data_IF_764608710379
#
_entry.id   IF_764608710379
#
_cell.length_a   1.000
_cell.length_b   1.000
_cell.length_c   1.000
_cell.angle_alpha   90.00
_cell.angle_beta   90.00
_cell.angle_gamma   90.00
#
_symmetry.space_group_name_H-M   'P 1'
#
loop_
_entity.id
_entity.type
_entity.pdbx_description
1 polymer ?
#
# COMPACT_ATOMS: atom_id res chain seq x y z
N UNK A 1 0.92 -14.47 0.93
CA UNK A 1 1.94 -13.31 0.46
C UNK A 1 2.42 -12.10 1.06
N UNK A 2 0.97 -11.95 1.63
CA UNK A 2 1.36 -10.82 2.19
C UNK A 2 1.81 -10.00 3.30
N UNK A 3 2.03 -11.07 4.55
CA UNK A 3 2.78 -11.27 5.65
C UNK A 3 4.58 -10.30 5.78
N UNK A 4 4.94 -10.47 4.17
CA UNK A 4 6.25 -10.00 3.50
C UNK A 4 6.57 -8.89 3.32
N UNK A 5 4.95 -8.11 2.81
CA UNK A 5 4.83 -6.77 2.61
C UNK A 5 4.78 -5.77 3.67
N UNK A 6 4.03 -6.35 4.53
CA UNK A 6 4.06 -5.27 5.62
C UNK A 6 5.16 -5.07 6.34
N UNK A 7 6.02 -6.11 6.64
CA UNK A 7 7.69 -6.60 7.07
C UNK A 7 8.37 -5.31 6.07
N UNK A 8 8.37 -5.13 4.20
CA UNK A 8 9.35 -4.60 3.98
C UNK A 8 8.61 -2.96 4.17
N UNK A 9 7.56 -2.56 4.16
CA UNK A 9 7.03 -1.43 4.23
C UNK A 9 7.29 -0.99 5.61
N UNK A 10 7.36 -1.82 7.07
CA UNK A 10 7.83 -1.46 7.88
C UNK A 10 9.44 -1.24 8.14
N UNK A 11 10.60 -1.78 7.49
CA UNK A 11 11.31 -1.23 7.01
C UNK A 11 12.36 -0.38 6.38
N UNK A 12 10.68 0.11 5.54
CA UNK A 12 11.22 1.00 4.46
C UNK A 12 11.42 2.29 5.04
N UNK A 13 12.43 3.04 4.48
CA UNK A 13 12.22 4.31 4.67
C UNK A 13 12.08 5.24 4.23
N UNK A 14 11.90 5.15 3.24
CA UNK A 14 10.64 5.98 1.73
C UNK A 14 10.07 5.51 0.91
N UNK A 15 9.35 5.47 0.33
CA UNK A 15 8.09 4.70 -0.77
C UNK A 15 9.06 4.85 -2.02
N UNK A 16 8.43 3.86 -2.94
CA UNK A 16 8.83 3.03 -3.63
C UNK A 16 7.85 2.59 -5.21
N UNK A 17 8.45 3.13 -5.87
CA UNK A 17 7.49 1.61 -7.21
C UNK A 17 7.29 0.72 -6.82
N UNK A 18 8.03 0.05 -6.63
CA UNK A 18 8.21 -1.42 -6.41
C UNK A 18 7.42 -1.44 -5.23
N UNK A 19 7.13 -0.83 -4.34
CA UNK A 19 6.25 -1.26 -2.47
C UNK A 19 4.82 -0.50 -3.51
N UNK A 20 4.74 0.59 -4.22
CA UNK A 20 3.48 0.94 -4.96
C UNK A 20 3.02 -0.09 -5.51
N UNK A 21 3.24 -1.18 -6.34
CA UNK A 21 2.93 -1.88 -6.86
C UNK A 21 2.53 -3.41 -6.46
N UNK A 22 3.55 -3.31 -4.97
CA UNK A 22 2.96 -4.87 -4.49
C UNK A 22 1.99 -4.26 -3.40
N UNK A 23 1.68 -3.06 -3.16
CA UNK A 23 0.46 -2.62 -2.45
C UNK A 23 -0.68 -2.62 -3.18
N UNK A 24 -0.74 -2.59 -4.41
CA UNK A 24 -1.38 -2.36 -5.90
C UNK A 24 -2.06 -3.69 -5.88
N UNK A 25 -1.15 -4.60 -6.24
CA UNK A 25 -1.30 -6.10 -6.26
C UNK A 25 -2.02 -6.93 -5.07
N UNK A 26 -2.06 -6.07 -3.61
CA UNK A 26 -2.30 -7.05 -2.49
C UNK A 26 -3.67 -6.33 -2.34
N UNK A 27 -3.93 -5.31 -2.57
CA UNK A 27 -5.21 -4.38 -2.32
C UNK A 27 -6.59 -3.95 -3.21
N UNK A 28 -5.65 -3.22 -4.44
CA UNK A 28 -6.27 -3.13 -5.68
C UNK A 28 -6.97 -3.94 -6.90
N UNK A 29 -5.86 -5.02 -7.37
CA UNK A 29 -5.98 -5.81 -8.16
C UNK A 29 -6.66 -6.52 -8.49
N UNK A 30 -7.90 -6.74 -9.45
CA UNK A 30 -8.67 -8.04 -10.01
C UNK A 30 -7.81 -9.28 -10.35
N UNK A 31 -8.48 -9.73 -10.63
CA UNK A 31 -7.81 -11.51 -11.48
C UNK A 31 -7.44 -11.29 -12.44
N UNK A 32 -7.90 -10.42 -13.32
CA UNK A 32 -7.49 -10.27 -14.84
C UNK A 32 -6.24 -8.92 -14.49
N UNK A 33 -6.35 -8.14 -13.75
CA UNK A 33 -5.16 -7.89 -13.31
C UNK A 33 -3.97 -7.91 -12.76
N UNK A 34 -4.00 -9.09 -11.90
CA UNK A 34 -3.02 -10.18 -11.32
C UNK A 34 -2.48 -10.89 -12.76
N UNK A 35 -3.33 -11.15 -13.25
CA UNK A 35 -2.84 -12.08 -14.58
C UNK A 35 -2.27 -11.25 -15.57
N UNK A 36 -2.43 -10.46 -15.74
CA UNK A 36 -2.01 -9.68 -17.16
C UNK A 36 0.00 -9.38 -15.88
N UNK A 37 -0.41 -8.86 -15.17
CA UNK A 37 1.18 -8.41 -14.24
C UNK A 37 1.99 -9.50 -14.30
N UNK A 38 1.48 -11.16 -13.87
CA UNK A 38 2.51 -12.26 -13.73
C UNK A 38 2.56 -12.83 -15.11
N UNK A 39 1.84 -12.33 -16.25
CA UNK A 39 2.16 -12.56 -17.33
C UNK A 39 3.17 -11.43 -18.49
N UNK A 40 3.93 -10.97 -17.72
CA UNK A 40 4.77 -9.85 -18.12
C UNK A 40 6.18 -10.55 -18.03
N UNK A 41 6.45 -11.71 -18.27
CA UNK A 41 7.80 -12.53 -18.87
C UNK A 41 8.02 -12.63 -19.63
N UNK A 42 7.53 -11.93 -20.81
CA UNK A 42 8.10 -12.53 -22.26
C UNK A 42 8.11 -11.11 -22.87
N UNK A 43 8.22 -9.49 -22.31
CA UNK A 43 8.07 -8.93 -22.67
C UNK A 43 9.67 -7.77 -21.78
N UNK A 44 10.09 -6.88 -22.69
CA UNK A 44 11.40 -6.03 -22.09
C UNK A 44 11.05 -5.49 -20.64
N UNK A 45 12.04 -5.23 -19.81
CA UNK A 45 11.89 -4.58 -18.58
C UNK A 45 11.20 -2.99 -18.49
N UNK A 46 11.29 -2.25 -19.49
CA UNK A 46 10.63 -1.28 -20.19
C UNK A 46 9.00 -1.44 -20.47
N UNK A 47 8.50 -2.23 -21.15
CA UNK A 47 7.51 -2.77 -21.23
C UNK A 47 6.64 -2.68 -20.25
N UNK A 48 7.08 -3.89 -19.37
CA UNK A 48 6.91 -4.12 -17.67
C UNK A 48 6.74 -2.95 -17.21
N UNK A 49 7.57 -2.40 -17.14
CA UNK A 49 7.36 -1.13 -16.15
C UNK A 49 6.29 -0.39 -16.64
N UNK A 50 6.04 0.02 -17.56
CA UNK A 50 5.25 1.43 -18.34
C UNK A 50 3.49 0.58 -17.92
N UNK A 51 3.47 -1.14 -18.25
CA UNK A 51 2.18 -1.66 -17.99
C UNK A 51 1.69 -1.56 -16.35
N UNK A 52 3.32 -1.83 -15.54
CA UNK A 52 2.97 -1.68 -13.88
C UNK A 52 2.31 0.29 -13.48
N UNK A 53 3.04 1.07 -14.06
CA UNK A 53 2.49 2.12 -14.15
C UNK A 53 1.20 2.65 -14.68
N UNK A 54 0.79 2.09 -15.56
CA UNK A 54 -0.53 2.23 -16.63
C UNK A 54 -1.47 1.83 -15.85
N UNK A 55 -1.18 0.42 -15.22
CA UNK A 55 -2.14 -0.66 -14.33
C UNK A 55 -2.43 0.19 -12.76
N UNK A 56 -0.97 0.48 -12.46
CA UNK A 56 -1.57 1.41 -11.06
C UNK A 56 -2.17 3.07 -11.01
N UNK A 57 -2.54 3.13 -12.71
CA UNK A 57 -2.83 4.46 -12.62
C UNK A 57 -1.51 5.52 -12.40
N UNK A 58 -0.59 5.44 -12.39
CA UNK A 58 0.79 6.15 -11.90
C UNK A 58 0.43 6.24 -9.95
N UNK A 59 -0.63 6.18 -9.37
CA UNK A 59 -0.69 5.76 -8.06
C UNK A 59 0.45 5.54 -6.79
N UNK A 60 0.75 6.49 -6.20
CA UNK A 60 1.67 6.31 -5.72
C UNK A 60 2.07 6.49 -3.94
N UNK A 61 1.22 5.05 -3.25
CA UNK A 61 0.61 4.85 -2.24
C UNK A 61 1.58 4.79 -1.08
N UNK A 62 2.29 4.41 -1.28
CA UNK A 62 3.72 4.67 -0.29
C UNK A 62 4.11 5.64 -0.61
N UNK A 63 4.23 6.97 -0.53
CA UNK A 63 4.82 8.18 -0.77
C UNK A 63 4.02 9.55 -0.89
N UNK A 64 2.35 9.16 -1.36
CA UNK A 64 1.56 10.17 -1.32
C UNK A 64 0.34 9.81 -0.25
N UNK A 65 -0.14 10.75 0.58
CA UNK A 65 -1.19 10.63 1.84
C UNK A 65 -2.08 10.39 0.73
N UNK A 66 -2.57 11.21 0.07
CA UNK A 66 -3.96 11.45 -0.43
C UNK A 66 -4.12 10.36 -1.40
N UNK A 67 -3.05 9.04 -1.98
CA UNK A 67 -3.04 8.12 -3.08
C UNK A 67 -3.42 7.12 -1.94
N UNK A 68 -2.54 6.95 -0.57
CA UNK A 68 -2.56 5.71 0.08
C UNK A 68 -3.97 5.87 1.35
N UNK A 69 -4.85 6.68 1.26
CA UNK A 69 -5.90 7.18 1.09
C UNK A 69 -7.09 6.31 0.72
N UNK A 70 -6.97 6.40 -1.05
CA UNK A 70 -7.57 5.66 -1.63
C UNK A 70 -7.54 4.27 -1.42
N UNK A 71 -6.72 3.66 -0.73
CA UNK A 71 -6.64 2.25 -0.11
C UNK A 71 -7.98 2.43 0.94
N UNK A 72 -8.17 2.91 1.93
CA UNK A 72 -9.05 2.62 3.04
C UNK A 72 -10.19 2.75 2.35
N UNK A 73 -11.18 1.55 2.93
CA UNK A 73 -12.46 2.01 2.44
C UNK A 73 -13.09 1.82 2.69
N UNK A 74 -14.45 2.63 2.52
CA UNK A 74 -15.53 3.86 2.69
C UNK A 74 -16.06 3.43 4.05
N UNK A 75 -16.23 4.56 5.28
CA UNK A 75 -17.41 4.28 6.05
C UNK A 75 -16.24 4.04 7.21
N UNK A 76 -14.54 3.82 7.19
CA UNK A 76 -13.71 3.67 8.18
C UNK A 76 -13.07 4.94 8.92
N UNK A 77 -12.78 5.09 9.87
CA UNK A 77 -12.46 6.38 10.64
C UNK A 77 -10.86 6.20 10.55
N UNK A 78 -10.22 7.19 10.44
CA UNK A 78 -8.33 6.99 10.34
C UNK A 78 -7.88 8.07 11.03
N UNK A 79 -7.23 7.74 12.34
CA UNK A 79 -6.35 8.59 12.68
C UNK A 79 -4.92 8.51 12.20
N UNK A 80 -4.19 10.03 11.87
CA UNK A 80 -2.99 9.80 11.40
C UNK A 80 -1.99 10.64 12.83
N UNK A 81 -0.86 10.47 13.08
CA UNK A 81 -0.55 11.24 14.23
C UNK A 81 1.39 10.86 13.77
N UNK A 82 1.73 11.63 13.48
CA UNK A 82 3.13 12.28 12.95
C UNK A 82 3.90 12.91 14.20
N UNK A 83 5.12 11.71 14.20
CA UNK A 83 6.41 12.51 15.25
C UNK A 83 7.38 13.27 14.56
N UNK A 84 7.87 14.12 16.04
CA UNK A 84 9.12 15.06 15.51
C UNK A 84 10.51 14.53 14.39
N UNK A 85 10.49 13.08 14.61
CA UNK A 85 11.37 12.48 14.11
C UNK A 85 10.99 11.97 12.19
N UNK A 86 9.74 12.62 11.88
CA UNK A 86 8.74 12.20 10.99
C UNK A 86 8.37 10.44 10.69
N UNK A 87 8.28 9.89 11.70
CA UNK A 87 7.83 8.46 11.66
C UNK A 87 6.21 8.43 12.09
N UNK A 88 5.82 7.92 10.93
CA UNK A 88 3.70 8.04 11.13
C UNK A 88 3.64 7.52 12.00
N UNK A 89 2.40 7.10 12.69
CA UNK A 89 1.20 5.76 13.26
C UNK A 89 -0.08 6.46 12.61
N UNK A 90 -0.51 5.70 12.16
CA UNK A 90 -1.66 5.41 11.74
C UNK A 90 -2.76 3.98 12.52
N UNK A 91 -4.02 4.61 12.69
CA UNK A 91 -5.10 4.13 13.30
C UNK A 91 -6.41 4.47 12.53
N UNK A 92 -6.61 2.52 11.39
CA UNK A 92 -7.91 2.50 11.48
C UNK A 92 -8.70 2.08 12.21
N UNK A 93 -10.07 2.48 12.37
CA UNK A 93 -11.23 1.99 13.17
C UNK A 93 -12.53 1.93 12.01
N UNK A 94 -12.76 0.72 12.74
CA UNK A 94 -14.29 0.14 12.19
C UNK A 94 -15.03 -0.23 13.49
N UNK A 95 -16.45 -0.51 13.39
CA UNK A 95 -17.23 -0.54 14.44
C UNK A 95 -16.99 -1.73 15.19
N UNK A 96 -16.23 -3.15 14.74
CA UNK A 96 -15.84 -4.11 15.47
C UNK A 96 -14.45 -4.57 15.59
N UNK A 97 -13.52 -3.51 14.85
CA UNK A 97 -11.94 -3.45 14.91
C UNK A 97 -11.40 -2.43 14.95
N UNK A 98 -10.05 -2.51 15.34
CA UNK A 98 -8.81 -1.22 15.27
C UNK A 98 -7.92 -1.81 15.09
N UNK A 99 -6.99 -1.43 14.01
CA UNK A 99 -5.92 -1.51 13.24
C UNK A 99 -5.06 -0.64 13.55
N UNK A 100 -4.11 -0.99 13.88
CA UNK A 100 -2.70 -0.10 14.63
C UNK A 100 -1.39 -0.11 13.81
N UNK A 101 -0.85 0.66 12.87
CA UNK A 101 0.52 0.51 12.41
C UNK A 101 1.37 1.63 12.47
N UNK A 102 2.63 1.25 12.44
CA UNK A 102 3.90 2.24 12.52
C UNK A 102 4.69 2.28 11.02
N UNK A 103 5.30 3.91 10.98
CA UNK A 103 5.90 3.28 9.44
C UNK A 103 7.05 4.77 9.66
N UNK A 104 7.90 4.79 8.73
CA UNK A 104 8.84 5.71 9.16
C UNK A 104 8.35 6.97 8.53
N UNK A 105 7.05 7.05 7.45
CA UNK A 105 6.35 8.38 7.06
C UNK A 105 5.05 7.80 7.35
N UNK A 106 3.78 8.89 7.23
CA UNK A 106 2.59 8.69 7.41
C UNK A 106 1.67 8.14 6.08
N UNK A 107 2.39 8.21 4.98
CA UNK A 107 1.78 7.13 3.70
C UNK A 107 1.98 5.78 3.86
N UNK A 108 3.41 5.17 4.47
CA UNK A 108 3.65 3.98 4.24
C UNK A 108 3.13 3.36 5.63
N UNK A 109 2.82 4.20 6.77
CA UNK A 109 2.11 3.75 8.47
C UNK A 109 0.70 3.38 7.47
N UNK A 110 0.03 4.19 7.19
CA UNK A 110 -1.24 3.47 6.44
C UNK A 110 -1.59 2.87 5.11
N UNK A 111 -0.48 2.79 4.36
CA UNK A 111 -0.44 1.52 4.13
C UNK A 111 -0.42 -0.05 4.49
N UNK A 112 0.11 0.26 5.54
CA UNK A 112 0.37 -1.03 6.54
C UNK A 112 -0.70 -1.31 7.23
N UNK A 113 -1.05 0.05 7.85
CA UNK A 113 -2.88 -0.23 7.98
C UNK A 113 -3.72 -1.09 7.65
N UNK A 114 -3.69 -0.55 6.06
CA UNK A 114 -4.85 -1.20 5.34
C UNK A 114 -4.95 -2.21 4.91
N UNK A 115 -3.49 -2.47 4.96
CA UNK A 115 -3.00 -4.05 4.34
C UNK A 115 -4.09 -4.56 5.65
N UNK A 116 -3.38 -4.67 6.93
CA UNK A 116 -3.87 -5.50 8.28
C UNK A 116 -5.67 -5.55 8.01
N UNK A 117 -5.78 -4.19 8.27
CA UNK A 117 -7.68 -4.36 8.05
C UNK A 117 -8.47 -5.13 7.39
N UNK A 118 -7.43 -5.17 5.83
CA UNK A 118 -8.58 -6.24 5.18
C UNK A 118 -7.85 -7.48 5.49
N UNK A 119 -7.23 -7.91 6.06
CA UNK A 119 -6.86 -9.73 6.74
C UNK A 119 -8.20 -9.87 8.03
N UNK A 120 -8.58 -8.70 8.67
CA UNK A 120 -8.51 -8.67 9.94
C UNK A 120 -7.90 -8.84 11.22
N UNK A 121 -6.46 -8.71 10.73
CA UNK A 121 -5.45 -8.45 11.64
C UNK A 121 -6.09 -7.49 12.89
#
# INVERSE_FOLDING_TARGET
>A
MSAGLTNKLEQATEGSRELDAEIWLALVADEKALKAYHEGAKISAKEAAFRADYMMDGMRYSSSLDAAMSLVPEGYHVELERWADNRGRCEINWPSNTVNAWGSTLPLALCIAAIRSRRGE
#
